data_IF_731295372276
#
_entry.id   IF_731295372276
#
_cell.length_a   1.000
_cell.length_b   1.000
_cell.length_c   1.000
_cell.angle_alpha   90.00
_cell.angle_beta   90.00
_cell.angle_gamma   90.00
#
_symmetry.space_group_name_H-M   'P 1'
#
loop_
_entity.id
_entity.type
_entity.pdbx_description
1 polymer ?
#
# COMPACT_ATOMS: atom_id res chain seq x y z
N UNK A 1 4.94 -7.52 13.51
CA UNK A 1 6.00 -7.67 14.05
C UNK A 1 6.64 -8.11 12.56
N UNK A 2 6.15 -9.08 12.03
CA UNK A 2 6.76 -9.12 11.05
C UNK A 2 7.49 -8.23 10.01
N UNK A 3 6.64 -7.54 9.59
CA UNK A 3 6.86 -6.28 8.58
C UNK A 3 8.70 -5.43 9.18
N UNK A 4 7.93 -5.28 10.37
CA UNK A 4 9.59 -4.72 11.58
C UNK A 4 10.62 -5.83 11.52
N UNK A 5 10.48 -6.74 11.47
CA UNK A 5 11.29 -7.64 11.30
C UNK A 5 12.09 -7.54 10.30
N UNK A 6 11.75 -7.94 9.37
CA UNK A 6 12.11 -8.17 7.85
C UNK A 6 12.56 -6.28 7.58
N UNK A 7 11.96 -5.71 7.98
CA UNK A 7 13.11 -4.40 7.89
C UNK A 7 13.83 -4.30 7.99
N UNK A 8 14.01 -4.60 9.63
CA UNK A 8 15.23 -4.67 10.33
C UNK A 8 16.88 -5.41 9.57
N UNK A 9 15.83 -6.89 9.38
CA UNK A 9 17.09 -7.80 9.08
C UNK A 9 17.75 -7.40 7.59
N UNK A 10 17.06 -6.47 6.51
CA UNK A 10 17.50 -6.09 5.71
C UNK A 10 18.23 -5.27 5.38
N UNK A 11 18.69 -4.84 6.62
CA UNK A 11 20.16 -3.89 7.38
C UNK A 11 19.69 -2.55 7.07
N UNK A 12 18.47 -2.26 6.69
CA UNK A 12 17.81 -0.74 6.59
C UNK A 12 18.19 -0.16 8.26
N UNK A 13 18.88 0.92 8.43
CA UNK A 13 19.03 1.61 9.86
C UNK A 13 17.81 2.06 10.33
N UNK A 14 17.33 1.79 11.96
CA UNK A 14 16.18 1.80 12.33
C UNK A 14 15.90 3.66 12.41
N UNK A 15 16.88 4.09 12.47
CA UNK A 15 16.39 5.34 12.33
C UNK A 15 15.48 5.88 10.94
N UNK A 16 15.35 5.18 9.49
CA UNK A 16 14.89 5.29 8.69
C UNK A 16 13.60 4.31 8.49
N UNK A 17 13.53 3.49 9.33
CA UNK A 17 11.98 2.55 9.47
C UNK A 17 11.16 3.43 10.03
N UNK A 18 10.11 3.73 9.90
CA UNK A 18 8.60 3.93 10.39
C UNK A 18 7.92 3.18 10.68
N UNK A 19 7.01 2.90 11.58
CA UNK A 19 6.32 1.61 11.77
C UNK A 19 4.64 2.17 11.88
N UNK A 20 3.71 1.81 10.96
CA UNK A 20 2.23 2.18 10.92
C UNK A 20 1.13 1.03 11.17
N UNK A 21 0.04 1.44 11.47
CA UNK A 21 -0.89 0.51 11.52
C UNK A 21 -1.67 0.57 13.03
N UNK A 22 -3.21 0.42 12.73
CA UNK A 22 -3.92 0.88 13.91
C UNK A 22 -4.09 -0.09 15.26
N UNK A 23 -3.28 -1.50 15.18
CA UNK A 23 -3.67 -2.45 15.65
C UNK A 23 -2.01 -3.23 16.20
N UNK A 24 -1.08 -1.90 16.35
CA UNK A 24 0.46 -2.51 17.23
C UNK A 24 -0.08 -2.99 18.43
N UNK A 25 0.16 -4.50 18.86
CA UNK A 25 0.32 -4.87 20.13
C UNK A 25 1.77 -4.61 20.98
N UNK A 26 1.37 -4.40 22.28
CA UNK A 26 1.98 -4.02 23.51
C UNK A 26 3.93 -4.34 23.13
N UNK A 27 3.66 -5.79 22.68
CA UNK A 27 5.31 -6.56 22.14
C UNK A 27 5.51 -6.12 20.84
N UNK A 28 4.67 -5.44 19.66
CA UNK A 28 5.08 -4.61 18.92
C UNK A 28 6.22 -3.89 19.18
N UNK A 29 4.82 -2.90 20.04
CA UNK A 29 5.64 -1.53 20.57
C UNK A 29 6.84 -1.40 21.64
N UNK A 30 6.65 -2.23 22.17
CA UNK A 30 7.87 -2.86 22.95
C UNK A 30 9.28 -2.74 21.99
N UNK A 31 9.23 -3.59 20.98
CA UNK A 31 9.98 -4.05 19.89
C UNK A 31 10.52 -2.64 19.50
N UNK A 32 9.59 -1.99 18.77
CA UNK A 32 9.43 -0.76 18.23
C UNK A 32 10.66 0.52 18.82
N UNK A 33 10.48 0.45 20.30
CA UNK A 33 10.79 0.99 21.16
C UNK A 33 12.15 0.56 21.12
N UNK A 34 12.66 -0.54 21.83
CA UNK A 34 13.80 -1.30 21.67
C UNK A 34 14.69 -0.98 20.46
N UNK A 35 14.01 -0.83 19.38
CA UNK A 35 14.74 -1.19 17.94
C UNK A 35 15.28 0.85 17.69
N UNK A 36 14.34 1.85 18.06
CA UNK A 36 14.79 2.66 18.20
C UNK A 36 14.00 3.23 16.61
N UNK A 37 13.01 2.52 15.88
CA UNK A 37 12.54 3.27 14.85
C UNK A 37 11.41 4.09 14.99
N UNK A 38 10.79 4.90 14.25
CA UNK A 38 9.96 5.82 14.33
C UNK A 38 8.38 4.84 14.47
N UNK A 39 7.80 5.48 15.63
CA UNK A 39 6.30 4.16 16.03
C UNK A 39 5.29 5.97 15.33
N UNK A 40 4.30 5.72 14.21
CA UNK A 40 3.18 6.42 13.66
C UNK A 40 2.20 5.98 14.55
N UNK A 41 1.75 6.82 15.55
CA UNK A 41 0.90 6.64 15.83
C UNK A 41 -0.51 7.20 16.01
N UNK A 42 -1.36 6.20 15.92
CA UNK A 42 -2.89 6.00 15.29
C UNK A 42 -4.49 6.30 16.45
N UNK A 43 -3.69 6.63 17.79
CA UNK A 43 -4.65 6.52 19.30
C UNK A 43 -4.22 7.28 20.14
N UNK A 44 -5.07 8.03 21.09
CA UNK A 44 -4.69 8.10 22.00
C UNK A 44 -4.24 7.44 22.94
N UNK A 45 -5.02 6.33 23.06
CA UNK A 45 -4.83 5.19 23.79
C UNK A 45 -3.30 4.49 23.59
N UNK A 46 -2.64 3.94 21.98
CA UNK A 46 -2.03 3.65 21.91
C UNK A 46 -0.61 4.33 22.23
N UNK A 47 -1.29 5.68 22.20
CA UNK A 47 -0.15 6.78 23.05
C UNK A 47 0.75 6.50 24.38
N UNK A 48 -0.72 6.27 25.03
CA UNK A 48 -0.61 6.12 26.63
C UNK A 48 0.11 4.75 26.69
N UNK A 49 -0.02 3.89 25.83
CA UNK A 49 0.76 2.27 25.79
C UNK A 49 2.25 2.83 25.75
N UNK A 50 2.07 3.14 24.01
CA UNK A 50 3.90 3.91 24.26
C UNK A 50 4.63 4.61 25.02
N UNK A 51 3.92 5.28 25.79
CA UNK A 51 4.37 6.03 27.36
C UNK A 51 4.88 5.22 28.20
N UNK A 52 3.95 4.65 28.72
CA UNK A 52 4.26 3.37 29.85
C UNK A 52 5.42 2.11 29.32
N UNK A 53 5.07 1.53 28.07
CA UNK A 53 6.45 0.97 27.51
C UNK A 53 7.58 1.62 27.60
N UNK A 54 7.49 2.92 27.24
CA UNK A 54 8.86 3.32 27.15
C UNK A 54 9.22 3.99 28.64
N UNK A 55 8.42 4.20 29.73
CA UNK A 55 9.20 4.33 31.07
C UNK A 55 9.78 2.65 31.51
N UNK A 56 8.95 1.84 31.28
CA UNK A 56 9.20 0.56 31.71
C UNK A 56 10.66 0.25 31.28
N UNK A 57 11.26 0.75 29.63
CA UNK A 57 12.22 0.42 29.28
C UNK A 57 13.38 1.17 29.52
N UNK A 58 13.19 2.29 30.27
CA UNK A 58 14.08 3.59 30.30
C UNK A 58 14.35 4.12 28.96
N UNK A 59 13.58 3.80 27.97
CA UNK A 59 13.96 4.80 26.15
C UNK A 59 13.15 5.59 26.17
N UNK A 60 13.23 6.64 25.29
CA UNK A 60 12.48 7.40 24.83
C UNK A 60 11.65 6.85 23.32
N UNK A 61 10.46 6.65 23.26
CA UNK A 61 10.22 6.48 22.13
C UNK A 61 9.89 7.40 21.08
N UNK A 62 10.57 7.18 19.81
CA UNK A 62 10.21 7.84 18.82
C UNK A 62 9.20 8.29 17.97
N UNK A 63 8.09 8.87 17.88
CA UNK A 63 7.08 9.28 17.14
C UNK A 63 6.72 9.68 16.55
N UNK A 64 5.74 10.00 15.56
CA UNK A 64 4.74 10.38 14.66
C UNK A 64 3.78 10.38 15.14
N UNK A 65 2.67 11.48 14.90
CA UNK A 65 1.43 11.25 14.96
C UNK A 65 0.37 11.61 13.24
N UNK A 66 0.13 9.87 13.49
CA UNK A 66 -1.39 9.48 12.34
C UNK A 66 -2.25 10.23 12.40
N UNK A 67 -2.06 11.50 11.38
CA UNK A 67 -3.75 11.82 11.16
C UNK A 67 -4.46 12.04 10.47
N UNK A 68 -5.48 11.64 11.40
CA UNK A 68 -7.04 11.48 10.12
C UNK A 68 -7.44 13.21 9.48
N UNK A 69 -7.43 13.86 7.96
CA UNK A 69 -7.66 14.61 7.72
C UNK A 69 -8.49 15.04 7.77
N UNK A 70 -9.02 16.59 8.21
CA UNK A 70 -9.84 16.98 8.29
C UNK A 70 -10.57 17.35 6.71
N UNK A 71 -9.68 16.72 5.24
CA UNK A 71 -10.22 16.73 4.23
C UNK A 71 -11.19 15.61 3.62
N UNK A 72 -11.39 15.54 2.53
CA UNK A 72 -11.71 14.29 1.13
C UNK A 72 -11.88 14.43 0.11
N UNK A 73 -10.42 13.57 -0.01
CA UNK A 73 -10.01 13.51 -1.84
C UNK A 73 -11.68 13.13 -2.53
N UNK A 74 -11.91 13.61 -3.65
CA UNK A 74 -13.16 13.56 -4.15
C UNK A 74 -12.65 12.10 -5.17
N UNK A 75 -11.40 11.71 -5.46
CA UNK A 75 -11.17 10.97 -6.48
C UNK A 75 -10.17 10.19 -6.53
N UNK A 76 -9.82 9.27 -5.46
CA UNK A 76 -9.23 8.13 -4.76
C UNK A 76 -9.59 6.98 -5.31
N UNK A 77 -8.48 6.25 -5.45
CA UNK A 77 -8.88 4.06 -6.28
C UNK A 77 -9.23 4.38 -4.63
N UNK A 78 -9.02 4.33 -3.50
CA UNK A 78 -9.17 3.76 -2.06
C UNK A 78 -8.87 5.07 -0.78
N UNK A 79 -9.90 5.05 -0.66
CA UNK A 79 -10.24 6.50 0.35
C UNK A 79 -9.54 5.93 1.61
N UNK A 80 -8.24 6.58 2.15
CA UNK A 80 -7.78 6.11 3.40
C UNK A 80 -7.52 7.15 4.42
N UNK A 81 -7.95 8.29 4.34
CA UNK A 81 -8.25 9.36 5.40
C UNK A 81 -9.78 10.45 4.82
N UNK A 82 -9.56 11.28 5.97
CA UNK A 82 -11.14 11.98 5.78
C UNK A 82 -12.31 11.19 6.12
N UNK A 83 -13.23 11.74 7.00
CA UNK A 83 -14.09 11.58 7.53
C UNK A 83 -14.15 10.12 8.48
N UNK A 84 -14.98 9.80 8.89
CA UNK A 84 -14.93 8.45 9.85
C UNK A 84 -14.07 7.36 9.52
N UNK A 85 -12.86 7.08 10.23
CA UNK A 85 -11.73 6.33 10.07
C UNK A 85 -11.13 5.37 10.66
N UNK A 86 -10.63 4.15 10.50
CA UNK A 86 -10.16 3.31 12.09
C UNK A 86 -8.42 3.74 11.94
N UNK A 87 -8.28 4.68 10.71
CA UNK A 87 -6.80 5.25 11.07
C UNK A 87 -6.65 6.53 11.75
N UNK A 88 -5.48 6.84 12.10
CA UNK A 88 -5.15 8.14 12.50
C UNK A 88 -5.87 8.59 13.60
N UNK A 89 -5.24 10.04 14.17
CA UNK A 89 -6.31 10.61 15.07
C UNK A 89 -6.80 11.94 13.88
N UNK A 90 -8.10 12.32 14.76
CA UNK A 90 -8.77 13.22 13.73
C UNK A 90 -8.08 14.35 14.17
N UNK A 91 -7.33 15.50 13.00
CA UNK A 91 -7.24 16.50 12.62
C UNK A 91 -7.10 17.16 14.00
N UNK A 92 -8.74 17.82 14.65
CA UNK A 92 -9.13 18.65 15.51
C UNK A 92 -8.79 17.70 16.76
N UNK A 93 -8.53 16.86 16.69
CA UNK A 93 -7.43 16.38 18.36
C UNK A 93 -5.89 16.71 18.32
N UNK A 94 -5.67 16.50 17.47
CA UNK A 94 -4.31 17.32 17.79
C UNK A 94 -3.78 17.82 18.23
N UNK A 95 -4.07 19.44 17.84
CA UNK A 95 -3.40 20.65 19.14
C UNK A 95 -3.54 20.13 20.43
N UNK A 96 -4.70 19.73 21.22
CA UNK A 96 -4.41 18.82 22.54
C UNK A 96 -3.41 18.17 22.72
N UNK A 97 -3.17 17.24 22.08
CA UNK A 97 -2.08 16.40 21.76
C UNK A 97 -0.86 16.69 22.12
N UNK A 98 -0.79 17.71 21.09
CA UNK A 98 0.88 18.16 21.23
C UNK A 98 1.30 19.25 22.29
N UNK A 99 0.33 19.45 23.51
CA UNK A 99 0.34 20.46 24.21
C UNK A 99 0.74 18.96 25.47
N UNK A 100 0.22 18.03 25.28
CA UNK A 100 0.47 16.83 26.14
C UNK A 100 1.92 16.22 25.90
N UNK A 101 2.92 16.72 24.71
CA UNK A 101 3.43 15.81 24.50
C UNK A 101 5.00 16.87 24.44
N UNK A 102 4.72 17.82 24.99
CA UNK A 102 5.73 18.92 25.17
C UNK A 102 6.82 18.50 26.05
N UNK A 103 6.67 17.21 26.95
CA UNK A 103 7.36 16.84 28.27
C UNK A 103 7.18 15.27 28.20
N UNK A 104 7.86 14.43 28.39
CA UNK A 104 8.17 12.87 28.67
C UNK A 104 8.68 11.96 28.02
N UNK A 105 8.36 10.71 28.29
CA UNK A 105 8.93 9.55 27.88
C UNK A 105 8.89 8.76 26.13
N UNK A 106 8.78 10.07 25.80
CA UNK A 106 8.20 9.90 23.91
C UNK A 106 8.82 11.30 23.27
N UNK A 107 9.35 11.04 22.49
CA UNK A 107 10.09 12.33 21.41
C UNK A 107 8.91 11.90 20.17
N UNK A 108 8.13 13.64 19.72
CA UNK A 108 7.25 13.84 18.92
C UNK A 108 8.38 14.28 17.77
N UNK A 109 8.81 13.76 16.91
CA UNK A 109 9.46 14.12 15.66
C UNK A 109 8.49 14.41 14.30
N UNK A 110 7.41 14.19 14.37
CA UNK A 110 6.67 14.28 12.90
C UNK A 110 5.48 13.90 13.18
N UNK A 111 5.14 14.14 11.84
CA UNK A 111 3.42 13.90 11.54
C UNK A 111 3.17 12.79 10.23
N UNK A 112 1.91 12.11 9.86
CA UNK A 112 1.94 11.36 9.37
C UNK A 112 0.61 11.34 8.67
N UNK A 113 0.21 11.85 7.33
CA UNK A 113 -1.25 12.26 6.85
C UNK A 113 -0.78 11.20 5.62
N UNK A 114 -2.18 10.13 5.06
CA UNK A 114 -2.35 9.28 4.17
C UNK A 114 -3.55 9.37 3.90
N UNK A 115 -3.93 9.91 2.50
CA UNK A 115 -5.59 9.99 1.96
C UNK A 115 -5.97 8.84 1.40
N UNK A 116 -5.17 8.49 0.60
CA UNK A 116 -5.50 7.68 -0.22
C UNK A 116 -4.42 6.37 -1.06
N UNK A 117 -5.12 5.99 -2.00
CA UNK A 117 -4.07 4.53 -2.69
C UNK A 117 -4.63 4.10 -3.77
N UNK A 118 -3.64 4.27 -4.77
CA UNK A 118 -3.90 3.34 -6.36
C UNK A 118 -4.70 4.66 -7.26
N UNK A 119 -4.10 6.18 -7.14
CA UNK A 119 -4.52 7.15 -7.70
C UNK A 119 -3.84 7.04 -9.23
N UNK A 120 -4.38 7.23 -9.95
CA UNK A 120 -3.71 7.35 -11.39
C UNK A 120 -4.17 9.24 -12.10
N UNK A 121 -4.92 9.87 -10.94
CA UNK A 121 -5.05 10.99 -11.70
C UNK A 121 -4.11 12.62 -10.64
N UNK A 122 -3.47 13.15 -11.63
CA UNK A 122 -2.21 13.82 -11.06
C UNK A 122 -2.89 14.72 -10.46
N UNK A 123 -3.93 16.00 -11.01
CA UNK A 123 -4.49 16.62 -10.55
C UNK A 123 -4.91 16.33 -8.91
N UNK A 124 -5.31 14.75 -8.70
CA UNK A 124 -6.23 14.73 -7.26
C UNK A 124 -4.93 14.40 -6.60
N UNK A 125 -3.93 13.90 -6.88
CA UNK A 125 -2.34 13.49 -6.11
C UNK A 125 -1.95 14.90 -5.70
N UNK A 126 -1.68 16.14 -6.51
CA UNK A 126 -1.30 17.40 -6.09
C UNK A 126 -2.40 18.00 -5.12
N UNK A 127 -3.68 17.66 -5.74
CA UNK A 127 -4.75 18.13 -4.86
C UNK A 127 -4.56 17.52 -3.33
N UNK A 128 -4.20 16.10 -3.09
CA UNK A 128 -3.90 15.54 -1.85
C UNK A 128 -2.75 16.20 -1.24
N UNK A 129 -1.98 16.58 -1.94
CA UNK A 129 -0.19 17.19 -1.16
C UNK A 129 -0.56 18.50 -0.71
N UNK A 130 -0.96 19.32 -1.58
CA UNK A 130 -1.54 20.88 -1.04
C UNK A 130 -2.21 20.98 0.19
N UNK A 131 -3.34 20.02 0.59
CA UNK A 131 -4.60 20.12 1.65
C UNK A 131 -3.15 19.35 2.79
N UNK A 132 -2.62 18.11 2.57
CA UNK A 132 -1.83 17.52 3.38
C UNK A 132 -0.19 18.91 3.99
N UNK A 133 -0.30 20.07 3.41
CA UNK A 133 0.71 20.62 3.32
C UNK A 133 0.07 21.88 4.26
N UNK A 134 -1.11 22.63 3.75
CA UNK A 134 -1.27 23.52 4.55
C UNK A 134 -2.05 22.43 5.81
N UNK A 135 -2.77 21.19 5.99
CA UNK A 135 -2.77 21.29 7.34
C UNK A 135 -1.54 20.86 8.22
N UNK A 136 -0.48 20.13 7.74
CA UNK A 136 0.92 20.31 8.06
C UNK A 136 1.45 22.02 8.89
N UNK A 137 0.70 22.83 7.81
CA UNK A 137 1.10 24.18 8.89
C UNK A 137 0.32 24.45 9.65
N UNK A 138 -0.85 24.26 9.74
CA UNK A 138 -1.43 24.49 10.81
C UNK A 138 -0.86 23.92 11.97
N UNK A 139 -0.97 23.10 11.71
CA UNK A 139 -0.24 21.80 12.91
C UNK A 139 0.63 22.31 13.10
N UNK A 140 2.08 22.47 12.41
CA UNK A 140 3.36 23.26 13.07
C UNK A 140 2.96 24.55 13.92
N UNK A 141 2.08 25.70 13.06
CA UNK A 141 1.73 26.61 13.77
C UNK A 141 0.98 26.01 15.31
N UNK A 142 0.51 25.31 15.30
CA UNK A 142 0.12 24.94 17.43
C UNK A 142 1.23 24.20 18.03
N UNK A 143 2.32 23.56 16.98
CA UNK A 143 3.49 22.92 17.98
C UNK A 143 4.85 23.95 18.15
N UNK A 144 4.10 24.88 17.42
CA UNK A 144 5.38 26.45 17.45
C UNK A 144 7.10 26.22 17.05
N UNK A 145 6.89 24.91 16.14
CA UNK A 145 8.57 24.80 15.59
C UNK A 145 8.42 23.87 14.93
N UNK A 146 9.18 24.04 13.35
CA UNK A 146 8.98 22.61 12.43
C UNK A 146 9.26 21.01 12.95
N UNK A 147 8.32 20.83 12.43
CA UNK A 147 8.79 19.14 13.02
C UNK A 147 10.06 18.78 12.11
N UNK A 148 10.48 17.12 12.38
CA UNK A 148 11.69 16.89 11.95
C UNK A 148 11.25 16.04 10.76
N UNK A 149 10.39 15.58 10.61
CA UNK A 149 9.84 14.43 9.69
C UNK A 149 7.88 14.88 9.51
N UNK A 150 7.96 14.72 8.10
CA UNK A 150 6.61 14.92 7.81
C UNK A 150 6.23 13.57 6.75
N UNK A 151 5.18 12.97 6.96
CA UNK A 151 5.30 11.80 5.53
C UNK A 151 4.22 12.54 5.49
N UNK A 152 3.76 12.79 3.93
CA UNK A 152 3.00 13.02 3.02
C UNK A 152 2.27 11.65 2.42
N UNK A 153 2.32 10.76 3.26
CA UNK A 153 1.82 9.70 2.78
C UNK A 153 2.36 9.30 0.93
N UNK A 154 1.45 8.40 0.13
CA UNK A 154 2.00 8.26 -0.91
C UNK A 154 0.81 8.06 -2.03
N UNK A 155 0.10 6.43 -2.21
CA UNK A 155 -0.76 6.28 -2.97
C UNK A 155 -0.89 6.95 -4.50
N UNK A 156 0.35 6.81 -4.93
CA UNK A 156 0.72 6.56 -6.60
C UNK A 156 0.33 5.37 -6.98
N UNK A 157 -0.56 5.14 -7.88
CA UNK A 157 -1.02 3.94 -8.76
C UNK A 157 -0.24 3.86 -10.03
N UNK A 158 -0.38 2.25 -10.46
CA UNK A 158 0.32 2.00 -11.85
C UNK A 158 -1.20 1.52 -12.76
N UNK A 159 -1.14 1.91 -14.06
CA UNK A 159 -2.42 0.78 -14.66
C UNK A 159 -2.03 -0.67 -14.71
N UNK A 160 -3.27 -0.76 -14.39
CA UNK A 160 -3.51 -2.23 -14.23
C UNK A 160 -4.67 -2.33 -15.63
N UNK A 161 -5.27 -1.49 -16.41
CA UNK A 161 -6.25 -1.47 -17.49
C UNK A 161 -5.92 -0.95 -18.62
N UNK A 162 -6.43 -1.37 -20.13
CA UNK A 162 -6.01 -0.90 -20.66
C UNK A 162 -6.35 0.45 -20.92
N UNK A 163 -7.16 1.05 -20.34
CA UNK A 163 -7.11 2.91 -20.55
C UNK A 163 -6.86 3.65 -19.62
N UNK A 164 -6.05 3.03 -18.66
CA UNK A 164 -5.82 3.58 -17.73
C UNK A 164 -3.98 3.76 -18.56
N UNK A 165 -3.56 5.36 -17.85
CA UNK A 165 -2.38 6.52 -18.28
C UNK A 165 -0.87 5.89 -17.11
N UNK A 166 -0.23 5.93 -17.28
CA UNK A 166 0.93 5.71 -16.47
C UNK A 166 0.90 7.13 -15.93
N UNK A 167 1.36 8.13 -14.55
CA UNK A 167 1.74 8.91 -14.13
C UNK A 167 3.04 9.47 -14.67
N UNK A 168 2.82 10.90 -14.91
CA UNK A 168 3.64 11.99 -15.30
C UNK A 168 4.39 11.97 -14.53
N UNK A 169 5.86 11.47 -13.77
CA UNK A 169 6.60 11.68 -12.77
C UNK A 169 7.07 12.88 -12.99
N UNK A 170 7.68 13.31 -13.68
CA UNK A 170 8.29 14.56 -14.02
C UNK A 170 7.44 15.89 -13.64
N UNK A 171 6.35 15.75 -14.10
CA UNK A 171 5.44 17.04 -13.97
C UNK A 171 4.76 16.76 -12.52
N UNK A 172 4.62 15.82 -11.96
CA UNK A 172 4.25 15.22 -10.30
C UNK A 172 5.42 16.07 -9.52
N UNK A 173 6.68 15.70 -10.09
CA UNK A 173 8.23 16.01 -9.22
C UNK A 173 7.72 17.20 -9.36
N UNK A 174 7.67 18.08 -10.65
CA UNK A 174 8.27 20.05 -10.82
C UNK A 174 7.13 20.61 -9.99
N UNK A 175 5.47 20.32 -9.73
CA UNK A 175 4.49 20.52 -9.14
C UNK A 175 4.81 19.89 -7.55
N UNK A 176 4.74 19.26 -6.83
CA UNK A 176 5.47 19.06 -6.03
C UNK A 176 6.49 19.21 -5.23
N UNK A 177 7.67 20.33 -5.91
CA UNK A 177 8.72 21.13 -5.91
C UNK A 177 8.13 22.10 -5.81
N UNK A 178 7.69 22.85 -6.45
CA UNK A 178 6.66 24.13 -6.61
C UNK A 178 6.05 24.19 -4.91
N UNK A 179 5.28 23.09 -4.95
CA UNK A 179 4.57 23.46 -3.39
C UNK A 179 5.50 23.58 -2.57
N UNK A 180 6.97 22.51 -2.67
CA UNK A 180 7.34 22.60 -1.33
C UNK A 180 8.04 23.98 -1.19
N UNK A 181 8.44 24.80 -2.44
CA UNK A 181 9.12 26.25 -2.70
C UNK A 181 7.96 27.29 -1.87
N UNK A 182 6.65 27.00 -2.11
CA UNK A 182 5.95 27.78 -1.07
C UNK A 182 5.47 27.93 0.18
N UNK A 183 5.35 26.51 0.79
CA UNK A 183 6.20 26.00 2.06
C UNK A 183 7.24 26.27 2.81
N UNK A 184 8.35 26.24 1.94
CA UNK A 184 9.75 26.35 2.64
C UNK A 184 9.82 26.99 4.13
N UNK A 185 8.91 28.23 3.85
CA UNK A 185 8.95 29.28 5.65
C UNK A 185 8.61 28.73 6.42
N UNK A 186 7.80 27.48 6.88
CA UNK A 186 7.22 26.94 8.23
C UNK A 186 8.30 25.55 7.93
N UNK A 187 8.16 24.76 6.56
CA UNK A 187 8.57 23.18 6.52
C UNK A 187 10.48 23.21 6.99
N UNK A 188 10.85 24.44 6.72
CA UNK A 188 12.29 24.69 7.27
C UNK A 188 13.50 23.40 6.90
N UNK A 189 14.15 22.77 7.94
CA UNK A 189 14.65 21.49 7.13
C UNK A 189 13.44 20.15 7.53
N UNK A 190 12.60 20.35 7.61
CA UNK A 190 11.78 18.91 7.51
C UNK A 190 11.99 18.03 6.54
N UNK A 191 11.93 17.07 6.78
CA UNK A 191 12.52 15.89 6.08
C UNK A 191 10.90 15.50 5.40
N UNK A 192 10.74 15.17 4.45
CA UNK A 192 9.38 14.98 3.08
C UNK A 192 9.80 13.65 3.33
N UNK A 193 8.67 12.54 3.41
CA UNK A 193 8.74 10.87 3.13
C UNK A 193 7.49 11.16 2.22
N UNK A 194 7.77 10.03 1.23
CA UNK A 194 6.61 9.59 0.46
C UNK A 194 6.54 7.80 0.65
N UNK A 195 5.45 7.49 0.23
CA UNK A 195 5.10 5.60 0.57
C UNK A 195 4.51 5.39 -0.03
N UNK A 196 5.70 4.53 -1.15
CA UNK A 196 5.50 4.39 -2.68
C UNK A 196 5.11 2.60 -2.99
N UNK A 197 4.96 2.04 -1.85
CA UNK A 197 4.92 0.43 -2.04
C UNK A 197 4.63 0.19 -3.53
N UNK A 198 3.39 0.04 -4.17
CA UNK A 198 3.03 -0.83 -5.13
C UNK A 198 4.02 0.05 -6.37
N UNK A 199 3.40 1.48 -6.69
CA UNK A 199 4.42 2.23 -7.37
C UNK A 199 5.91 1.77 -7.63
N UNK A 200 6.48 1.34 -6.88
CA UNK A 200 7.90 0.46 -7.02
C UNK A 200 8.32 -0.76 -7.24
N UNK A 201 6.85 -1.26 -6.86
CA UNK A 201 7.29 -2.97 -6.97
C UNK A 201 6.17 -3.43 -8.27
N UNK A 202 4.89 -2.79 -8.03
CA UNK A 202 3.78 -3.60 -8.49
C UNK A 202 4.29 -3.90 -10.01
N UNK A 203 4.83 -3.26 -11.10
CA UNK A 203 5.41 -3.82 -12.36
C UNK A 203 6.45 -4.71 -12.92
N UNK A 204 7.33 -4.94 -11.64
CA UNK A 204 8.53 -5.62 -11.28
C UNK A 204 8.34 -7.28 -11.29
N UNK A 205 6.55 -7.71 -11.02
CA UNK A 205 6.67 -9.01 -10.84
C UNK A 205 5.39 -9.21 -11.66
N UNK A 206 6.07 -10.75 -11.74
CA UNK A 206 5.14 -11.39 -12.60
C UNK A 206 4.14 -12.92 -11.77
N UNK A 207 3.20 -13.15 -11.75
CA UNK A 207 2.50 -14.33 -11.58
C UNK A 207 2.31 -15.58 -12.39
N UNK A 208 3.14 -16.46 -12.12
CA UNK A 208 2.99 -17.58 -13.70
C UNK A 208 2.23 -18.55 -12.88
N UNK A 209 1.10 -19.69 -13.82
CA UNK A 209 0.61 -20.59 -13.52
C UNK A 209 0.81 -21.82 -14.39
N UNK A 210 0.67 -23.14 -14.45
CA UNK A 210 0.36 -23.64 -15.39
C UNK A 210 -1.29 -23.84 -15.94
N UNK A 211 -1.18 -24.01 -17.37
CA UNK A 211 -2.38 -24.72 -17.60
C UNK A 211 -2.39 -25.85 -17.60
N UNK A 212 -3.58 -26.29 -16.46
CA UNK A 212 -4.03 -27.74 -16.38
C UNK A 212 -4.52 -29.01 -17.17
N UNK A 213 -6.13 -27.74 -17.75
CA UNK A 213 -7.14 -28.27 -18.33
C UNK A 213 -7.48 -27.16 -19.53
N UNK A 214 -7.50 -27.81 -20.64
CA UNK A 214 -8.66 -26.57 -21.61
C UNK A 214 -9.95 -27.33 -21.92
N UNK A 215 -10.81 -26.72 -21.08
CA UNK A 215 -12.50 -27.52 -21.75
C UNK A 215 -12.98 -26.20 -22.32
N UNK A 216 -14.28 -26.81 -23.04
CA UNK A 216 -15.26 -26.66 -23.45
C UNK A 216 -16.65 -26.75 -22.53
N UNK A 217 -17.56 -25.48 -22.11
CA UNK A 217 -18.60 -25.94 -22.04
C UNK A 217 -19.69 -25.17 -22.20
N UNK A 218 -20.32 -25.52 -22.75
CA UNK A 218 -21.93 -24.44 -23.12
C UNK A 218 -20.39 -23.19 -24.54
N UNK A 219 -20.19 -23.49 -25.59
CA UNK A 219 -19.40 -22.83 -26.62
C UNK A 219 -19.00 -21.73 -25.62
N UNK A 220 -18.17 -21.82 -24.34
CA UNK A 220 -17.37 -21.14 -23.64
C UNK A 220 -15.86 -22.00 -23.58
N UNK A 221 -14.75 -21.28 -23.38
CA UNK A 221 -13.76 -22.05 -23.16
C UNK A 221 -13.30 -21.70 -22.16
N UNK A 222 -12.68 -22.23 -21.71
CA UNK A 222 -12.24 -22.39 -19.52
C UNK A 222 -10.88 -22.86 -19.91
N UNK A 223 -9.91 -21.67 -19.57
CA UNK A 223 -8.15 -22.95 -18.64
C UNK A 223 -8.43 -23.04 -17.22
N UNK A 224 -8.11 -23.93 -16.77
CA UNK A 224 -7.66 -24.76 -15.58
C UNK A 224 -6.61 -24.74 -15.32
N UNK A 225 -6.17 -23.83 -14.54
CA UNK A 225 -4.64 -23.27 -13.87
C UNK A 225 -4.11 -24.30 -12.99
N UNK A 226 -3.05 -24.37 -12.43
CA UNK A 226 -2.90 -25.21 -11.16
C UNK A 226 -2.37 -24.05 -9.90
N UNK A 227 -2.58 -22.55 -9.59
CA UNK A 227 -2.76 -21.55 -9.36
C UNK A 227 -3.71 -21.06 -9.38
N UNK A 228 -4.35 -19.55 -8.52
CA UNK A 228 -5.54 -19.01 -8.24
C UNK A 228 -5.20 -17.98 -7.56
N UNK A 229 -6.75 -17.53 -6.85
CA UNK A 229 -6.52 -16.84 -5.76
C UNK A 229 -5.83 -16.82 -4.11
N UNK A 230 -6.05 -18.22 -4.03
CA UNK A 230 -4.73 -18.24 -3.06
C UNK A 230 -3.69 -17.91 -2.85
N UNK A 231 -2.88 -17.47 -4.16
CA UNK A 231 -1.75 -17.08 -4.29
C UNK A 231 -1.93 -15.45 -4.95
N UNK A 232 -2.88 -15.23 -5.53
CA UNK A 232 -2.98 -13.82 -6.32
C UNK A 232 -4.60 -13.64 -5.59
N UNK A 233 -4.98 -13.13 -4.50
CA UNK A 233 -6.10 -12.72 -4.10
C UNK A 233 -6.51 -11.09 -5.29
N UNK A 234 -5.50 -10.21 -5.05
CA UNK A 234 -5.90 -8.96 -5.89
C UNK A 234 -6.35 -9.12 -7.41
N UNK A 235 -6.06 -9.99 -7.91
CA UNK A 235 -5.91 -9.93 -9.55
C UNK A 235 -7.41 -10.90 -9.97
N UNK A 236 -7.59 -11.59 -8.28
CA UNK A 236 -9.23 -12.22 -8.59
C UNK A 236 -10.32 -11.69 -8.87
N UNK A 237 -9.94 -10.31 -8.14
CA UNK A 237 -10.67 -9.06 -7.97
C UNK A 237 -11.71 -8.94 -6.69
N UNK A 238 -11.39 -9.93 -5.69
CA UNK A 238 -11.92 -10.23 -4.29
C UNK A 238 -11.04 -9.50 -3.36
N UNK A 239 -10.39 -8.27 -3.95
CA UNK A 239 -9.20 -7.05 -3.58
C UNK A 239 -9.88 -5.98 -3.58
N UNK A 240 -10.73 -5.32 -3.13
CA UNK A 240 -11.09 -4.02 -3.24
C UNK A 240 -11.58 -3.52 -4.61
N UNK A 241 -11.80 -4.42 -5.69
CA UNK A 241 -12.70 -4.10 -6.57
C UNK A 241 -14.15 -3.62 -6.53
N UNK A 242 -14.51 -3.01 -7.34
CA UNK A 242 -15.92 -2.34 -6.88
C UNK A 242 -16.84 -3.35 -7.81
N UNK A 243 -16.48 -3.19 -8.73
CA UNK A 243 -16.23 -4.10 -10.63
C UNK A 243 -15.36 -4.54 -11.17
N UNK A 244 -15.11 -6.54 -11.01
CA UNK A 244 -14.34 -6.89 -11.30
C UNK A 244 -13.77 -6.55 -12.74
N UNK A 245 -12.26 -5.99 -12.87
CA UNK A 245 -12.05 -6.02 -14.32
C UNK A 245 -10.15 -7.08 -14.34
N UNK A 246 -9.90 -7.56 -15.14
CA UNK A 246 -8.26 -8.07 -15.09
C UNK A 246 -7.53 -7.67 -15.40
N UNK A 247 -6.79 -8.11 -14.50
CA UNK A 247 -5.17 -7.83 -14.61
C UNK A 247 -4.66 -8.21 -15.99
N UNK A 248 -3.66 -7.71 -16.42
CA UNK A 248 -3.10 -7.59 -17.82
C UNK A 248 -2.26 -9.40 -17.83
N UNK A 249 -3.48 -9.97 -18.71
CA UNK A 249 -2.68 -11.40 -18.53
C UNK A 249 -2.23 -11.97 -20.18
N UNK A 250 -1.50 -12.92 -20.11
CA UNK A 250 -0.58 -13.33 -21.37
C UNK A 250 -0.50 -15.13 -21.34
N UNK A 251 -0.14 -15.77 -22.36
CA UNK A 251 0.48 -17.24 -22.48
C UNK A 251 1.81 -17.05 -23.19
N UNK A 252 2.37 -16.83 -21.53
CA UNK A 252 4.05 -16.53 -21.68
C UNK A 252 5.14 -17.67 -22.99
N UNK A 253 4.21 -18.81 -23.12
CA UNK A 253 5.21 -19.48 -24.19
C UNK A 253 4.52 -19.20 -25.63
N UNK A 254 3.48 -18.32 -25.64
CA UNK A 254 2.80 -18.33 -27.04
C UNK A 254 2.49 -16.69 -27.13
N UNK A 255 3.30 -15.92 -26.80
CA UNK A 255 3.17 -14.15 -27.05
C UNK A 255 3.41 -13.48 -28.65
N UNK A 256 3.29 -14.45 -29.18
CA UNK A 256 3.48 -13.91 -31.15
C UNK A 256 2.26 -14.56 -31.57
N UNK A 257 1.77 -15.77 -31.04
CA UNK A 257 0.70 -16.27 -31.56
C UNK A 257 -0.14 -15.76 -32.31
N UNK A 258 -0.76 -15.89 -33.73
CA UNK A 258 -1.67 -14.96 -34.23
C UNK A 258 -3.23 -15.51 -34.04
N UNK A 259 -3.60 -16.77 -33.81
CA UNK A 259 -4.36 -17.57 -33.50
C UNK A 259 -4.63 -17.16 -31.90
N UNK A 260 -6.16 -16.39 -31.32
CA UNK A 260 -6.86 -16.14 -30.38
C UNK A 260 -7.73 -16.93 -30.22
N UNK A 261 -8.32 -16.91 -28.62
CA UNK A 261 -9.61 -17.34 -28.72
C UNK A 261 -10.11 -16.76 -27.09
N UNK A 262 -11.26 -16.33 -27.12
CA UNK A 262 -11.72 -15.86 -26.16
C UNK A 262 -12.05 -16.61 -24.74
N UNK A 263 -11.23 -16.49 -23.68
CA UNK A 263 -11.43 -17.36 -22.62
C UNK A 263 -11.79 -16.92 -21.31
N UNK A 264 -12.00 -17.97 -20.43
CA UNK A 264 -11.86 -17.52 -18.98
C UNK A 264 -11.16 -18.46 -17.97
N UNK A 265 -9.52 -17.99 -17.51
CA UNK A 265 -8.74 -18.44 -16.90
C UNK A 265 -9.21 -18.70 -15.25
N UNK A 266 -9.63 -20.07 -14.84
CA UNK A 266 -9.34 -20.18 -13.22
C UNK A 266 -8.45 -21.31 -12.22
N UNK A 267 -8.28 -20.81 -11.14
CA UNK A 267 -7.30 -21.88 -10.50
C UNK A 267 -7.64 -23.01 -10.04
N UNK A 268 -7.44 -23.55 -9.38
CA UNK A 268 -7.71 -25.09 -8.77
C UNK A 268 -8.84 -24.97 -7.33
N UNK A 269 -9.55 -24.03 -6.85
CA UNK A 269 -10.25 -24.30 -5.84
C UNK A 269 -11.59 -24.24 -6.07
N UNK A 270 -12.38 -25.07 -5.04
CA UNK A 270 -13.65 -25.22 -5.32
C UNK A 270 -14.47 -23.87 -5.11
N UNK A 271 -14.68 -23.27 -6.04
CA UNK A 271 -15.29 -21.74 -5.09
C UNK A 271 -15.56 -21.18 -6.68
N UNK A 272 -16.32 -20.32 -7.33
CA UNK A 272 -16.31 -19.33 -8.36
C UNK A 272 -15.99 -18.04 -8.34
N UNK A 273 -15.32 -18.01 -7.42
CA UNK A 273 -14.30 -16.58 -6.93
C UNK A 273 -12.84 -17.04 -7.83
N UNK A 274 -12.40 -17.95 -7.75
CA UNK A 274 -11.29 -18.42 -8.47
C UNK A 274 -11.12 -18.49 -10.10
N UNK A 275 -11.13 -16.97 -9.98
CA UNK A 275 -11.10 -16.37 -11.50
C UNK A 275 -9.63 -15.79 -11.15
N UNK A 276 -8.53 -16.30 -12.50
CA UNK A 276 -7.46 -15.56 -12.70
C UNK A 276 -8.02 -14.25 -13.64
N UNK A 277 -8.59 -14.66 -14.78
CA UNK A 277 -8.84 -14.05 -15.93
C UNK A 277 -10.10 -14.49 -16.57
N UNK A 278 -11.34 -13.50 -16.94
CA UNK A 278 -12.41 -13.46 -17.17
C UNK A 278 -12.72 -12.80 -18.74
N UNK A 279 -13.55 -13.69 -19.72
CA UNK A 279 -13.48 -13.26 -20.66
C UNK A 279 -12.26 -12.47 -21.62
N UNK A 280 -11.54 -12.87 -21.45
CA UNK A 280 -10.31 -11.90 -22.42
C UNK A 280 -9.80 -13.25 -23.87
N UNK A 281 -9.18 -12.05 -24.74
CA UNK A 281 -8.87 -12.94 -25.76
C UNK A 281 -7.33 -12.72 -25.47
N UNK A 282 -6.75 -14.12 -26.11
CA UNK A 282 -5.23 -15.37 -25.60
C UNK A 282 -5.03 -15.98 -26.24
N UNK A 283 -3.54 -16.06 -26.79
CA UNK A 283 -3.44 -16.73 -27.78
C UNK A 283 -4.28 -18.25 -26.99
N UNK A 284 -4.36 -18.96 -28.48
CA UNK A 284 -5.02 -20.77 -27.99
C UNK A 284 -4.07 -21.19 -27.37
N UNK A 285 -4.62 -21.64 -26.36
CA UNK A 285 -3.44 -22.80 -25.17
C UNK A 285 -4.07 -23.81 -24.79
N UNK A 286 -3.32 -24.68 -24.54
CA UNK A 286 -3.25 -26.30 -24.37
C UNK A 286 -2.85 -26.14 -22.84
N UNK A 287 -3.18 -27.65 -22.33
CA UNK A 287 -2.29 -28.35 -20.69
C UNK A 287 -0.81 -28.20 -21.26
N UNK A 288 0.02 -27.67 -20.39
CA UNK A 288 1.15 -27.43 -19.86
C UNK A 288 1.80 -26.38 -20.64
N UNK A 289 0.85 -25.56 -20.99
CA UNK A 289 1.23 -23.67 -21.35
C UNK A 289 1.02 -22.88 -20.25
N UNK A 290 1.83 -22.01 -20.25
CA UNK A 290 1.91 -21.28 -19.14
C UNK A 290 0.91 -19.81 -19.02
N UNK A 291 0.07 -19.45 -18.49
CA UNK A 291 -0.45 -18.14 -18.31
C UNK A 291 -0.15 -17.38 -17.12
N UNK A 292 0.33 -16.46 -17.42
CA UNK A 292 1.15 -14.97 -16.32
C UNK A 292 0.15 -13.88 -16.76
N UNK A 293 0.13 -13.39 -15.50
CA UNK A 293 -0.62 -12.29 -14.51
C UNK A 293 0.70 -11.11 -14.93
N UNK A 294 0.64 -9.92 -15.52
CA UNK A 294 1.59 -9.28 -15.49
C UNK A 294 1.42 -7.86 -13.86
N UNK A 295 1.80 -7.23 -13.79
CA UNK A 295 2.14 -6.47 -12.36
C UNK A 295 1.66 -6.91 -11.26
N UNK A 296 2.43 -8.00 -11.13
CA UNK A 296 1.87 -8.98 -9.77
C UNK A 296 2.95 -8.79 -8.59
N UNK A 297 3.90 -7.85 -8.80
CA UNK A 297 4.64 -7.40 -7.88
C UNK A 297 4.50 -6.79 -6.21
N UNK A 298 3.14 -6.60 -6.34
CA UNK A 298 2.26 -5.58 -4.99
C UNK A 298 1.07 -6.60 -4.93
N UNK A 299 0.90 -7.10 -3.51
CA UNK A 299 0.07 -7.76 -3.05
C UNK A 299 -0.28 -9.10 -3.60
N UNK A 300 0.68 -9.92 -4.23
CA UNK A 300 0.61 -10.91 -4.30
C UNK A 300 0.57 -12.26 -3.40
N UNK A 301 1.48 -13.15 -2.61
CA UNK A 301 1.62 -13.90 -1.91
C UNK A 301 1.10 -13.93 -0.28
N UNK A 302 1.35 -12.37 0.43
CA UNK A 302 1.39 -12.27 1.72
C UNK A 302 -0.29 -11.45 1.97
N UNK A 303 -0.84 -11.07 0.66
CA UNK A 303 -2.25 -10.58 0.51
C UNK A 303 -3.53 -11.52 0.18
N UNK A 304 -3.02 -12.92 0.20
CA UNK A 304 -3.92 -13.84 -0.38
C UNK A 304 -4.16 -15.30 0.82
N UNK A 305 -4.95 -15.92 1.05
CA UNK A 305 -5.23 -16.80 1.65
C UNK A 305 -4.84 -18.16 1.15
N UNK A 306 -3.24 -17.95 1.65
CA UNK A 306 -2.59 -18.96 0.81
C UNK A 306 -2.70 -20.37 1.30
N UNK A 307 -3.14 -20.53 3.01
CA UNK A 307 -4.05 -21.91 3.22
C UNK A 307 -5.25 -22.02 2.88
N UNK A 308 -5.67 -21.70 1.72
CA UNK A 308 -7.08 -22.48 1.39
C UNK A 308 -7.15 -23.51 1.02
N UNK A 309 -7.80 -24.29 1.34
CA UNK A 309 -8.01 -25.77 0.95
C UNK A 309 -6.86 -26.60 1.04
N UNK A 310 -5.93 -26.08 1.78
CA UNK A 310 -4.38 -26.93 1.64
C UNK A 310 -3.59 -26.93 0.53
N UNK A 311 -4.13 -26.10 -0.50
CA UNK A 311 -2.85 -26.00 -1.39
C UNK A 311 -1.64 -25.50 -0.87
N UNK A 312 -0.22 -26.14 -1.64
CA UNK A 312 0.86 -25.48 -1.24
C UNK A 312 0.76 -23.52 -1.99
N UNK A 313 1.61 -23.13 -1.50
CA UNK A 313 2.09 -21.93 -1.50
C UNK A 313 2.64 -21.59 -2.49
N UNK A 314 2.83 -20.62 -3.57
CA UNK A 314 3.85 -20.21 -4.30
C UNK A 314 5.26 -20.34 -4.43
N UNK A 315 6.17 -20.37 -5.42
CA UNK A 315 7.43 -20.32 -5.18
C UNK A 315 7.76 -18.69 -5.69
N UNK A 316 8.62 -18.49 -4.82
CA UNK A 316 8.97 -16.93 -5.12
C UNK A 316 10.07 -16.76 -5.64
N UNK A 317 10.81 -16.12 -6.50
CA UNK A 317 12.30 -16.14 -7.76
C UNK A 317 12.32 -14.77 -7.74
N UNK A 318 13.71 -14.40 -7.54
CA UNK A 318 14.24 -12.99 -7.75
C UNK A 318 15.16 -13.91 -9.08
N UNK A 319 15.05 -12.82 -10.42
CA UNK A 319 15.99 -13.08 -11.92
C UNK A 319 16.12 -11.95 -12.25
#
# INVERSE_FOLDING_TARGET
MGELQRALDSGVPAAEISFAGPAKTDRELAAAIASGVLINVESIGELNRIRALAQIQERQAQIALRVNPDFELKSSGMKMGGGAKPFGIDAEQIPGILDALRSGAVQLRGLHIFSGSQNLREEAIIEAQTQTLDLAERLTGYWGKPFEVLNIGGGLGIPYFPHEKPLNLDDLGQRLGELIEQHAGWLGTTRLIMELGRYLVGEAGYYVCRVLERKESRGQVFLICDGGLHHHLANSGNFGQVLRKNYPVVIGNKLHAADTELVSAHGPLCTPLDILADRVELPTAEPGDWLVVLQSGAYGPTASPAGFLGHPTPVEMLV
#
